data_IF_737503120250
#
_entry.id   IF_737503120250
#
_cell.length_a   1.000
_cell.length_b   1.000
_cell.length_c   1.000
_cell.angle_alpha   90.00
_cell.angle_beta   90.00
_cell.angle_gamma   90.00
#
_symmetry.space_group_name_H-M   'P 1'
#
loop_
_entity.id
_entity.type
_entity.pdbx_description
1 polymer ?
#
# COMPACT_ATOMS: atom_id res chain seq x y z
N UNK A 1 -3.39 -20.65 -46.21
CA UNK A 1 -3.07 -18.71 -46.51
C UNK A 1 -4.69 -18.80 -47.41
N UNK A 2 -5.50 -17.72 -47.17
CA UNK A 2 -6.28 -17.22 -48.12
C UNK A 2 -6.25 -15.24 -47.36
N UNK A 3 -6.39 -14.19 -48.70
CA UNK A 3 -5.76 -13.17 -48.57
C UNK A 3 -6.79 -12.53 -47.45
N UNK A 4 -6.69 -11.26 -46.27
CA UNK A 4 -7.65 -10.56 -45.93
C UNK A 4 -7.57 -9.54 -46.72
N UNK A 5 -8.89 -9.03 -47.66
CA UNK A 5 -8.94 -7.99 -48.10
C UNK A 5 -9.50 -6.69 -47.27
N UNK A 6 -8.90 -5.70 -47.17
CA UNK A 6 -8.72 -4.15 -46.72
C UNK A 6 -9.94 -3.48 -47.59
N UNK A 7 -11.04 -3.66 -47.35
CA UNK A 7 -11.90 -2.36 -47.93
C UNK A 7 -13.64 -2.54 -47.40
N UNK A 8 -13.67 -1.67 -46.42
CA UNK A 8 -14.75 -1.78 -45.66
C UNK A 8 -14.92 -0.77 -44.75
N UNK A 9 -14.65 1.05 -45.23
CA UNK A 9 -15.26 2.04 -44.65
C UNK A 9 -16.60 2.60 -45.22
N UNK A 10 -17.76 2.19 -44.40
CA UNK A 10 -18.82 2.81 -44.44
C UNK A 10 -19.75 2.79 -43.01
N UNK A 11 -19.90 4.55 -43.62
CA UNK A 11 -20.63 5.42 -42.20
C UNK A 11 -21.70 5.07 -42.07
N UNK A 12 -21.99 5.36 -40.97
CA UNK A 12 -23.10 5.10 -39.72
C UNK A 12 -23.37 6.40 -39.28
N UNK A 13 -24.37 7.14 -39.46
CA UNK A 13 -25.04 8.43 -38.90
C UNK A 13 -24.66 8.35 -37.22
N UNK A 14 -24.57 9.80 -37.43
CA UNK A 14 -24.27 10.34 -35.54
C UNK A 14 -25.91 9.86 -34.63
N UNK A 15 -25.83 9.10 -33.86
CA UNK A 15 -26.68 9.30 -32.57
C UNK A 15 -26.29 10.03 -31.77
N UNK A 16 -26.63 11.24 -31.59
CA UNK A 16 -26.50 12.50 -30.46
C UNK A 16 -27.29 11.89 -29.03
N UNK A 17 -27.12 11.18 -28.24
CA UNK A 17 -27.52 10.91 -26.89
C UNK A 17 -27.00 11.99 -26.27
N UNK A 18 -28.21 13.13 -25.98
CA UNK A 18 -28.00 13.65 -24.79
C UNK A 18 -27.42 12.91 -23.54
N UNK A 19 -26.37 13.49 -23.03
CA UNK A 19 -26.43 12.59 -21.65
C UNK A 19 -26.98 13.71 -20.80
N UNK A 20 -28.67 13.09 -20.12
CA UNK A 20 -29.06 13.51 -19.07
C UNK A 20 -27.68 13.48 -17.79
N UNK A 21 -27.32 14.81 -17.44
CA UNK A 21 -27.27 14.40 -15.87
C UNK A 21 -27.96 14.51 -14.62
N UNK A 22 -28.11 12.94 -14.12
CA UNK A 22 -28.75 12.86 -13.51
C UNK A 22 -28.00 13.42 -12.32
N UNK A 23 -28.74 14.37 -11.67
CA UNK A 23 -28.01 14.96 -10.69
C UNK A 23 -28.31 14.03 -9.05
N UNK A 24 -27.03 13.48 -8.92
CA UNK A 24 -27.48 12.03 -7.77
C UNK A 24 -27.64 13.27 -6.38
N UNK A 25 -28.73 13.00 -5.84
CA UNK A 25 -29.01 13.81 -4.31
C UNK A 25 -27.72 13.31 -3.54
N UNK A 26 -27.05 14.23 -2.67
CA UNK A 26 -26.12 13.30 -1.93
C UNK A 26 -26.15 12.96 -0.73
N UNK A 27 -25.51 11.69 -0.47
CA UNK A 27 -25.72 10.78 0.07
C UNK A 27 -26.29 11.28 1.47
N UNK A 28 -27.92 10.63 1.84
CA UNK A 28 -28.30 10.99 3.19
C UNK A 28 -27.13 10.41 4.22
N UNK A 29 -26.47 11.49 5.05
CA UNK A 29 -25.37 10.94 5.99
C UNK A 29 -26.59 11.11 6.93
N UNK A 30 -27.19 9.30 7.06
CA UNK A 30 -27.24 9.29 8.63
C UNK A 30 -27.28 8.00 8.61
N UNK A 31 -26.10 7.39 9.33
CA UNK A 31 -25.42 6.68 9.50
C UNK A 31 -26.73 5.53 10.53
N UNK A 32 -27.33 4.82 10.29
CA UNK A 32 -28.40 4.27 11.28
C UNK A 32 -27.50 2.98 11.96
N UNK A 33 -27.62 3.98 13.22
CA UNK A 33 -26.73 2.83 14.17
C UNK A 33 -27.78 1.99 15.02
N UNK A 34 -27.73 1.07 15.22
CA UNK A 34 -28.75 -0.09 16.42
C UNK A 34 -28.19 0.02 17.47
N UNK A 35 -27.44 0.34 17.97
CA UNK A 35 -26.61 0.49 19.35
C UNK A 35 -26.38 2.10 19.63
N UNK A 36 -26.46 2.43 21.05
CA UNK A 36 -25.95 3.72 21.18
C UNK A 36 -24.51 4.21 20.83
N UNK A 37 -24.02 4.98 20.40
CA UNK A 37 -22.66 5.70 20.12
C UNK A 37 -21.79 4.69 21.59
N UNK A 38 -21.09 4.08 21.32
CA UNK A 38 -20.04 4.27 22.39
C UNK A 38 -19.32 5.21 23.14
N UNK A 39 -19.82 6.41 22.33
CA UNK A 39 -19.37 7.58 22.58
C UNK A 39 -20.46 8.76 23.09
N UNK A 40 -21.99 8.07 23.22
CA UNK A 40 -22.71 9.24 23.92
C UNK A 40 -22.24 8.90 24.85
N UNK A 41 -22.73 9.99 25.83
CA UNK A 41 -22.40 10.62 27.28
C UNK A 41 -23.41 9.79 28.42
N UNK A 42 -23.19 8.71 28.42
CA UNK A 42 -24.81 8.10 29.24
C UNK A 42 -24.73 8.50 30.99
N UNK A 43 -23.67 9.68 31.29
CA UNK A 43 -23.65 10.22 32.49
C UNK A 43 -23.32 9.56 33.83
N UNK A 44 -22.74 8.00 33.26
CA UNK A 44 -21.97 7.95 34.43
C UNK A 44 -20.27 8.33 34.45
N UNK A 45 -20.20 8.59 35.57
CA UNK A 45 -18.89 9.29 36.26
C UNK A 45 -17.50 8.14 36.22
N UNK A 46 -17.88 6.56 35.98
CA UNK A 46 -16.83 5.93 35.55
C UNK A 46 -16.54 5.78 33.78
N UNK A 47 -17.61 6.65 33.48
CA UNK A 47 -17.58 6.58 31.78
C UNK A 47 -16.11 7.37 31.60
N UNK A 48 -16.01 8.44 32.42
CA UNK A 48 -15.42 9.73 32.34
C UNK A 48 -14.06 9.18 32.12
N UNK A 49 -13.40 7.97 33.06
CA UNK A 49 -12.26 7.44 32.99
C UNK A 49 -11.88 6.98 31.99
N UNK A 50 -12.45 6.03 31.61
CA UNK A 50 -11.92 5.33 30.13
C UNK A 50 -11.70 6.38 29.19
N UNK A 51 -12.28 7.33 29.12
CA UNK A 51 -12.17 8.72 28.15
C UNK A 51 -11.24 9.25 27.89
N UNK A 52 -10.78 9.11 29.43
CA UNK A 52 -9.23 9.39 29.44
C UNK A 52 -8.14 8.93 28.95
N UNK A 53 -8.20 7.53 28.50
CA UNK A 53 -6.94 6.37 28.51
C UNK A 53 -6.51 6.66 26.96
N UNK A 54 -5.30 6.93 26.49
CA UNK A 54 -4.40 6.95 25.35
C UNK A 54 -5.25 6.17 24.02
N UNK A 55 -5.60 4.85 24.08
CA UNK A 55 -6.65 4.38 23.17
C UNK A 55 -8.17 4.85 22.84
N UNK A 56 -8.60 5.28 23.66
CA UNK A 56 -9.67 6.17 23.89
C UNK A 56 -9.68 7.33 22.88
N UNK A 57 -8.13 8.23 23.24
CA UNK A 57 -7.65 9.32 22.50
C UNK A 57 -7.64 9.26 21.25
N UNK A 58 -6.83 8.11 20.31
CA UNK A 58 -6.58 7.44 19.67
C UNK A 58 -7.78 7.03 18.70
N UNK A 59 -8.78 6.33 18.84
CA UNK A 59 -9.94 5.93 18.72
C UNK A 59 -11.10 7.28 18.55
N UNK A 60 -10.62 8.48 18.80
CA UNK A 60 -10.82 10.11 18.84
C UNK A 60 -10.47 10.44 17.20
N UNK A 61 -8.94 10.14 17.61
CA UNK A 61 -8.35 10.76 16.32
C UNK A 61 -8.38 10.05 14.78
N UNK A 62 -8.41 8.91 15.18
CA UNK A 62 -9.21 8.25 13.75
C UNK A 62 -9.88 8.85 12.84
N UNK A 63 -11.18 9.64 13.97
CA UNK A 63 -12.18 9.80 13.02
C UNK A 63 -11.90 11.32 12.27
N UNK A 64 -11.00 11.81 12.83
CA UNK A 64 -10.66 13.25 12.25
C UNK A 64 -9.74 12.85 11.39
N UNK A 65 -9.10 12.01 11.41
CA UNK A 65 -8.32 11.53 10.06
C UNK A 65 -9.03 11.78 8.54
N UNK A 66 -7.88 12.14 7.61
CA UNK A 66 -8.50 12.39 6.25
C UNK A 66 -8.89 10.81 5.64
N UNK A 67 -9.21 10.57 4.66
CA UNK A 67 -9.17 9.79 3.63
C UNK A 67 -9.38 9.97 2.20
N UNK A 68 -8.09 10.88 1.97
CA UNK A 68 -8.20 11.34 0.85
C UNK A 68 -7.12 10.45 0.13
N UNK A 69 -5.99 9.73 0.58
CA UNK A 69 -5.24 8.98 0.23
C UNK A 69 -5.97 7.41 -0.37
N UNK A 70 -6.74 6.84 0.38
CA UNK A 70 -7.44 5.99 0.95
C UNK A 70 -8.52 5.76 -0.58
N UNK A 71 -9.43 7.13 -0.70
CA UNK A 71 -10.51 7.13 -1.74
C UNK A 71 -9.76 6.96 -3.45
N UNK A 72 -8.16 8.11 -3.02
CA UNK A 72 -7.69 7.94 -4.37
C UNK A 72 -7.27 6.25 -4.92
N UNK A 73 -6.90 5.66 -3.40
CA UNK A 73 -6.20 4.41 -3.86
C UNK A 73 -7.60 3.55 -4.41
N UNK A 74 -8.79 3.75 -4.23
CA UNK A 74 -10.07 3.19 -4.61
C UNK A 74 -10.55 3.37 -6.04
N UNK A 75 -10.06 4.83 -6.11
CA UNK A 75 -10.19 5.06 -7.02
C UNK A 75 -9.72 5.00 -8.44
N UNK A 76 -8.06 4.98 -8.34
CA UNK A 76 -7.23 4.28 -9.23
C UNK A 76 -7.56 3.07 -8.96
N UNK A 77 -7.57 2.11 -8.64
CA UNK A 77 -7.82 0.84 -8.60
C UNK A 77 -9.28 0.56 -9.61
N UNK A 78 -10.68 1.02 -9.59
CA UNK A 78 -11.70 1.39 -10.33
C UNK A 78 -11.11 1.57 -11.85
N UNK A 79 -10.36 3.04 -11.85
CA UNK A 79 -10.04 3.61 -13.36
C UNK A 79 -8.92 2.42 -13.85
N UNK A 80 -7.70 2.11 -13.18
CA UNK A 80 -7.01 0.84 -14.01
C UNK A 80 -7.38 -0.45 -14.08
N UNK A 81 -8.77 -0.72 -13.63
CA UNK A 81 -9.40 -1.99 -13.20
C UNK A 81 -10.79 -2.12 -14.06
N UNK A 82 -11.17 -3.49 -13.36
CA UNK A 82 -12.78 -3.67 -14.36
C UNK A 82 -13.66 -3.50 -13.20
N UNK A 83 -15.08 -2.79 -13.63
CA UNK A 83 -15.90 -2.64 -12.08
C UNK A 83 -16.15 -4.02 -11.62
N UNK A 84 -16.69 -4.07 -10.19
CA UNK A 84 -17.17 -5.24 -9.63
C UNK A 84 -18.51 -5.39 -10.69
N UNK A 85 -18.39 -6.82 -10.33
CA UNK A 85 -19.60 -7.51 -10.76
C UNK A 85 -20.98 -7.06 -10.38
N UNK A 86 -21.92 -6.88 -11.93
CA UNK A 86 -23.52 -6.20 -11.75
C UNK A 86 -24.15 -6.58 -10.21
N UNK A 87 -23.74 -7.91 -9.85
CA UNK A 87 -24.43 -8.25 -8.64
C UNK A 87 -24.21 -7.59 -7.14
N UNK A 88 -22.98 -7.11 -7.58
CA UNK A 88 -22.38 -6.91 -5.89
C UNK A 88 -22.62 -5.29 -5.78
N UNK A 89 -23.24 -4.98 -4.43
CA UNK A 89 -24.07 -3.69 -4.58
C UNK A 89 -22.95 -2.42 -3.96
N UNK A 90 -21.80 -2.72 -3.51
CA UNK A 90 -20.86 -1.86 -3.31
C UNK A 90 -20.03 -1.79 -4.69
N UNK A 91 -19.68 -0.18 -5.11
CA UNK A 91 -19.26 0.20 -6.02
C UNK A 91 -17.91 0.45 -6.39
N UNK A 92 -17.13 0.36 -4.86
CA UNK A 92 -16.25 0.92 -4.56
C UNK A 92 -14.99 -0.59 -4.76
N UNK A 93 -15.83 -1.71 -4.80
CA UNK A 93 -14.69 -2.89 -4.65
C UNK A 93 -14.61 -3.44 -6.38
N UNK A 94 -13.19 -2.81 -6.54
CA UNK A 94 -13.36 -3.41 -8.36
C UNK A 94 -13.67 -5.09 -8.76
N UNK A 95 -13.30 -5.41 -9.80
CA UNK A 95 -13.37 -6.97 -10.34
C UNK A 95 -11.87 -7.74 -9.71
N UNK A 96 -10.47 -6.76 -9.75
CA UNK A 96 -9.25 -7.44 -9.51
C UNK A 96 -9.17 -6.58 -8.47
N UNK A 97 -7.90 -7.13 -7.45
CA UNK A 97 -7.45 -6.99 -6.01
C UNK A 97 -6.30 -5.88 -6.62
N UNK A 98 -6.69 -4.81 -6.38
CA UNK A 98 -5.50 -3.79 -7.01
C UNK A 98 -5.05 -2.49 -5.98
N UNK A 99 -5.90 -2.23 -4.39
CA UNK A 99 -5.03 -1.78 -3.66
C UNK A 99 -5.27 -2.94 -1.91
N UNK A 100 -5.17 -2.16 -1.44
CA UNK A 100 -4.95 -2.97 0.01
C UNK A 100 -5.84 -4.17 0.09
N UNK A 101 -7.47 -4.46 -0.17
CA UNK A 101 -8.27 -4.91 -0.30
C UNK A 101 -8.19 -6.52 -1.17
N UNK A 102 -8.58 -7.38 -1.22
CA UNK A 102 -8.45 -7.76 0.23
C UNK A 102 -7.23 -8.45 0.67
N UNK A 103 -6.82 -8.42 2.00
CA UNK A 103 -5.48 -8.18 2.27
C UNK A 103 -4.58 -9.78 2.09
N UNK A 104 -5.59 -10.86 1.56
CA UNK A 104 -4.73 -11.93 1.54
C UNK A 104 -4.77 -12.10 -0.43
N UNK A 105 -5.13 -11.03 -0.77
CA UNK A 105 -4.81 -11.11 -2.79
C UNK A 105 -4.41 -9.81 -3.44
N UNK A 106 -3.78 -9.68 -4.72
CA UNK A 106 -3.04 -8.93 -5.23
C UNK A 106 -1.82 -8.93 -5.18
N UNK A 107 -0.46 -7.71 -5.42
CA UNK A 107 0.77 -7.99 -5.63
C UNK A 107 1.23 -7.97 -4.21
N UNK A 108 2.05 -8.32 -3.45
CA UNK A 108 2.49 -8.70 -2.49
C UNK A 108 3.87 -7.90 -2.09
N UNK A 109 3.90 -6.64 -2.33
CA UNK A 109 4.75 -5.61 -1.57
C UNK A 109 4.45 -5.49 -0.31
N UNK A 110 5.67 -4.99 0.69
CA UNK A 110 5.31 -4.30 1.91
C UNK A 110 4.07 -3.39 2.41
N UNK A 111 3.15 -4.16 3.21
CA UNK A 111 1.99 -3.45 3.48
C UNK A 111 1.22 -2.55 2.15
N UNK A 112 1.14 -3.32 1.42
CA UNK A 112 0.54 -3.48 -0.11
C UNK A 112 0.48 -1.93 -0.56
N UNK A 113 2.26 -1.44 -0.32
CA UNK A 113 2.81 0.09 -0.95
C UNK A 113 2.59 -0.29 -2.31
N UNK A 114 2.51 0.67 -3.17
CA UNK A 114 2.88 0.96 -4.35
C UNK A 114 4.34 0.73 -5.05
N UNK A 115 4.58 -0.38 -5.68
CA UNK A 115 5.58 -0.69 -6.20
C UNK A 115 6.08 0.05 -7.04
N UNK A 116 7.51 0.35 -7.02
CA UNK A 116 8.21 1.41 -7.94
C UNK A 116 8.74 0.95 -9.04
N UNK A 117 8.04 1.49 -10.10
CA UNK A 117 8.65 0.61 -11.34
C UNK A 117 9.96 1.15 -12.02
N UNK A 118 10.28 2.77 -11.75
CA UNK A 118 11.41 3.54 -11.99
C UNK A 118 11.87 4.16 -11.07
N UNK A 119 13.03 3.50 -10.69
CA UNK A 119 13.93 3.61 -9.37
C UNK A 119 14.31 5.23 -9.34
N UNK A 120 14.46 5.58 -10.41
CA UNK A 120 14.98 7.05 -10.68
C UNK A 120 13.92 7.81 -10.14
N UNK A 121 12.61 7.26 -10.04
CA UNK A 121 11.29 8.68 -9.40
C UNK A 121 11.19 8.33 -7.85
N UNK A 122 12.13 7.58 -6.91
CA UNK A 122 12.30 7.05 -5.30
C UNK A 122 11.98 8.30 -4.87
N UNK A 123 12.76 9.92 -5.20
CA UNK A 123 12.44 10.81 -4.30
C UNK A 123 11.23 11.19 -4.18
N UNK A 124 10.65 10.75 -4.77
CA UNK A 124 8.72 11.38 -4.99
C UNK A 124 8.36 10.81 -3.55
N UNK A 125 8.60 9.92 -2.78
CA UNK A 125 8.69 9.29 -1.38
C UNK A 125 9.03 9.48 0.04
N UNK A 126 8.78 9.72 0.79
CA UNK A 126 8.83 9.99 2.05
C UNK A 126 9.79 8.60 2.14
N UNK A 127 9.18 7.51 2.04
CA UNK A 127 10.05 6.16 2.23
C UNK A 127 9.91 5.31 1.42
N UNK A 128 11.18 4.74 1.22
CA UNK A 128 11.38 3.69 0.00
C UNK A 128 12.09 2.20 0.95
N UNK A 129 10.87 1.35 1.04
CA UNK A 129 11.48 -0.18 1.34
C UNK A 129 11.90 -0.83 0.24
N UNK A 130 12.85 -1.60 0.99
CA UNK A 130 14.00 -2.42 -0.24
C UNK A 130 14.10 -3.82 0.47
N UNK A 131 14.30 -4.95 -0.25
CA UNK A 131 14.54 -6.42 0.55
C UNK A 131 16.15 -6.29 0.02
N UNK A 132 16.69 -7.28 1.25
CA UNK A 132 18.20 -7.32 0.74
C UNK A 132 18.18 -8.82 1.13
N UNK A 133 17.55 -10.65 0.29
CA UNK A 133 17.83 -11.88 0.63
C UNK A 133 18.95 -12.07 0.56
N UNK A 134 19.85 -11.89 1.59
CA UNK A 134 21.21 -12.45 1.82
C UNK A 134 21.45 -13.30 3.14
N UNK A 135 22.35 -14.32 3.11
CA UNK A 135 22.18 -15.28 3.94
C UNK A 135 24.31 -15.77 4.02
N UNK A 136 24.64 -15.39 3.18
CA UNK A 136 25.98 -15.64 2.99
C UNK A 136 27.25 -15.01 3.89
N UNK A 137 26.74 -14.49 5.00
CA UNK A 137 27.56 -14.36 5.86
C UNK A 137 27.37 -14.94 7.57
N UNK A 138 26.08 -15.85 7.47
CA UNK A 138 26.09 -17.21 7.76
C UNK A 138 26.51 -18.08 8.70
N UNK A 139 27.16 -18.41 9.59
CA UNK A 139 28.12 -19.41 10.67
C UNK A 139 27.53 -20.76 10.57
N UNK A 140 25.72 -20.55 11.02
CA UNK A 140 25.32 -22.09 11.07
C UNK A 140 23.79 -22.13 10.91
N UNK A 141 22.70 -21.73 10.89
CA UNK A 141 21.88 -22.23 9.80
C UNK A 141 20.63 -21.16 8.69
N UNK A 142 21.39 -21.30 7.61
CA UNK A 142 21.11 -20.51 6.34
C UNK A 142 19.43 -20.17 6.71
N UNK A 143 18.91 -19.56 5.71
CA UNK A 143 17.39 -19.51 4.99
C UNK A 143 16.77 -18.28 5.47
N UNK A 144 17.80 -17.20 5.96
CA UNK A 144 17.31 -15.70 5.92
C UNK A 144 16.92 -14.75 4.66
N UNK A 145 18.03 -15.64 3.50
CA UNK A 145 17.38 -15.11 2.65
C UNK A 145 15.75 -14.96 2.00
N UNK A 146 15.02 -15.85 2.42
CA UNK A 146 14.07 -15.92 2.22
C UNK A 146 12.63 -14.62 2.99
N UNK A 147 13.75 -14.05 4.48
CA UNK A 147 13.28 -13.46 5.00
C UNK A 147 12.02 -11.79 4.49
N UNK A 148 12.68 -11.37 3.31
CA UNK A 148 12.07 -10.10 2.41
C UNK A 148 10.67 -10.69 2.20
N UNK A 149 10.69 -11.87 1.64
CA UNK A 149 9.33 -12.35 1.48
C UNK A 149 8.42 -12.32 2.22
N UNK A 150 8.90 -13.52 3.33
CA UNK A 150 8.14 -13.71 4.37
C UNK A 150 7.60 -12.07 4.85
N UNK A 151 8.54 -11.53 5.29
CA UNK A 151 8.05 -9.86 5.74
C UNK A 151 6.70 -9.46 4.85
N UNK A 152 7.19 -9.47 3.41
CA UNK A 152 5.78 -9.05 2.92
C UNK A 152 4.70 -9.44 2.91
N UNK A 153 4.60 -10.95 2.68
CA UNK A 153 3.51 -11.67 2.43
C UNK A 153 3.08 -11.41 4.20
N UNK A 154 3.46 -11.28 4.87
CA UNK A 154 2.88 -11.33 6.58
C UNK A 154 2.17 -9.72 6.20
N UNK A 155 3.05 -8.78 6.04
CA UNK A 155 3.10 -7.17 6.43
C UNK A 155 1.52 -7.02 5.54
N UNK A 156 0.94 -7.61 4.72
CA UNK A 156 -0.10 -7.63 4.12
C UNK A 156 -1.38 -7.44 4.09
N UNK A 157 -1.26 -7.81 5.73
CA UNK A 157 -2.50 -8.42 7.18
C UNK A 157 -2.59 -7.18 7.59
N UNK A 158 -1.71 -6.58 8.08
CA UNK A 158 -1.49 -5.02 8.85
C UNK A 158 -2.45 -4.22 7.97
N UNK A 159 -2.87 -2.83 9.01
CA UNK A 159 -3.15 -1.74 8.40
C UNK A 159 -2.47 -0.62 9.19
N UNK A 160 -2.62 0.44 8.38
CA UNK A 160 -1.70 1.51 8.52
C UNK A 160 -1.77 2.07 9.55
N UNK A 161 -2.94 1.97 10.28
CA UNK A 161 -3.35 2.91 11.30
C UNK A 161 -2.34 1.84 12.83
N UNK A 162 -2.00 2.88 13.77
CA UNK A 162 -1.15 2.53 14.48
C UNK A 162 -2.32 2.84 15.42
N UNK A 163 -3.11 2.20 16.45
CA UNK A 163 -4.23 2.55 17.23
C UNK A 163 -3.56 3.01 18.98
N UNK A 164 -2.32 2.95 19.25
CA UNK A 164 -1.56 3.47 20.54
C UNK A 164 -0.94 4.83 20.16
N UNK A 165 -0.61 5.19 18.91
CA UNK A 165 -0.17 6.49 18.95
C UNK A 165 -1.12 7.32 17.81
N UNK A 166 -2.42 6.89 17.40
CA UNK A 166 -2.92 7.58 16.57
C UNK A 166 -2.26 8.07 15.01
N UNK A 167 -1.50 7.41 14.62
CA UNK A 167 -0.68 7.72 13.44
C UNK A 167 -1.23 7.07 11.95
N UNK A 168 -1.43 6.91 11.28
CA UNK A 168 -1.90 6.62 9.73
C UNK A 168 -0.99 6.69 8.70
N UNK A 169 -0.43 6.15 8.60
CA UNK A 169 0.97 6.25 7.75
C UNK A 169 0.47 6.18 6.48
N UNK A 170 -0.54 5.98 5.64
CA UNK A 170 -1.22 6.31 4.47
C UNK A 170 -1.51 7.52 4.39
N UNK A 171 -1.88 8.41 5.27
CA UNK A 171 -2.27 9.99 5.54
C UNK A 171 -1.47 10.90 5.57
N UNK A 172 -0.35 10.46 6.03
CA UNK A 172 0.01 11.38 6.97
C UNK A 172 2.03 11.06 6.12
N UNK A 173 2.30 10.28 5.36
CA UNK A 173 3.61 10.09 4.54
C UNK A 173 2.98 8.69 3.15
N UNK A 174 4.43 9.19 1.85
CA UNK A 174 4.25 8.61 1.32
C UNK A 174 5.09 7.48 1.43
N UNK A 175 4.62 6.17 0.69
CA UNK A 175 5.80 5.00 0.67
C UNK A 175 5.66 4.02 -0.47
N UNK A 176 6.99 3.90 -0.78
CA UNK A 176 6.42 2.85 -1.89
C UNK A 176 7.59 1.63 -1.52
N UNK A 177 7.92 0.08 -2.26
CA UNK A 177 8.37 -1.22 -2.22
C UNK A 177 8.70 -0.82 -3.52
N UNK A 178 10.40 -1.06 -3.30
CA UNK A 178 11.67 -0.64 -4.64
C UNK A 178 11.64 -2.08 -4.52
N UNK A 179 11.54 -3.13 -4.53
CA UNK A 179 11.86 -4.58 -4.14
C UNK A 179 13.07 -4.65 -3.81
N UNK A 180 14.09 -5.80 -4.32
CA UNK A 180 15.10 -6.45 -3.70
C UNK A 180 16.40 -5.56 -4.78
N UNK A 181 17.03 -5.79 -3.65
CA UNK A 181 18.88 -5.67 -4.09
C UNK A 181 19.13 -6.71 -4.32
N UNK A 182 19.70 -7.20 -6.07
CA UNK A 182 20.28 -8.25 -6.55
C UNK A 182 21.57 -8.54 -5.81
N UNK A 183 21.40 -9.80 -4.73
CA UNK A 183 22.29 -10.27 -3.99
C UNK A 183 22.88 -11.30 -5.00
N UNK A 184 24.41 -11.45 -4.90
CA UNK A 184 25.12 -12.60 -5.46
C UNK A 184 25.81 -13.80 -4.37
N UNK A 185 25.06 -14.93 -4.35
CA UNK A 185 24.99 -15.83 -3.60
C UNK A 185 26.32 -16.48 -3.03
N UNK A 186 27.14 -16.17 -3.96
CA UNK A 186 28.78 -16.95 -4.14
C UNK A 186 29.94 -15.68 -4.19
N UNK A 187 29.28 -14.58 -3.65
CA UNK A 187 30.01 -13.21 -3.76
C UNK A 187 29.54 -12.46 -3.33
N UNK A 188 30.07 -12.87 -1.83
CA UNK A 188 29.99 -11.53 -0.47
C UNK A 188 29.98 -9.83 -0.73
N UNK A 189 31.52 -9.85 -1.26
CA UNK A 189 32.30 -8.46 -1.68
C UNK A 189 30.75 -8.07 -2.82
N UNK A 190 30.88 -8.41 -3.93
CA UNK A 190 30.29 -7.78 -4.78
C UNK A 190 28.42 -7.88 -4.61
N UNK A 191 28.04 -8.84 -3.25
CA UNK A 191 26.48 -8.41 -2.79
C UNK A 191 26.85 -7.03 -1.87
N UNK A 192 27.71 -6.61 -0.99
CA UNK A 192 28.41 -5.68 -0.22
C UNK A 192 28.29 -4.07 -1.17
N UNK A 193 28.80 -4.57 -2.33
CA UNK A 193 29.52 -3.25 -3.13
C UNK A 193 27.59 -2.96 -3.84
N UNK A 194 26.93 -3.83 -4.03
CA UNK A 194 25.30 -3.79 -4.52
C UNK A 194 24.04 -3.29 -3.60
N UNK A 195 24.36 -4.00 -2.26
CA UNK A 195 23.69 -3.44 -0.92
C UNK A 195 24.21 -1.92 -0.65
N UNK A 196 25.21 -1.25 -0.87
CA UNK A 196 26.04 -0.03 -0.80
C UNK A 196 25.46 1.38 -1.42
N UNK A 197 25.85 0.83 -3.36
CA UNK A 197 24.74 1.22 -3.97
C UNK A 197 23.46 1.73 -3.64
N UNK A 198 22.66 0.65 -3.26
CA UNK A 198 21.09 0.52 -3.45
C UNK A 198 20.70 1.98 -2.61
N UNK A 199 21.28 1.79 -1.07
CA UNK A 199 20.98 2.24 0.30
C UNK A 199 21.52 3.63 -0.23
N UNK A 200 23.23 3.84 -0.87
CA UNK A 200 23.36 5.38 -1.01
C UNK A 200 22.36 6.17 -2.13
N UNK A 201 21.88 5.27 -2.96
CA UNK A 201 21.11 5.59 -4.06
C UNK A 201 19.65 6.61 -3.73
N UNK A 202 18.85 5.46 -2.39
CA UNK A 202 17.75 5.74 -1.90
C UNK A 202 18.00 6.85 -1.43
N UNK A 203 18.99 6.82 -0.44
CA UNK A 203 19.30 8.08 0.82
C UNK A 203 19.45 9.39 0.09
N UNK A 204 20.40 9.16 -1.05
CA UNK A 204 20.78 10.37 -1.81
C UNK A 204 19.36 10.62 -2.61
N UNK A 205 18.88 10.32 -2.63
CA UNK A 205 17.04 11.02 -3.34
C UNK A 205 16.10 11.70 -2.73
N UNK A 206 16.96 11.63 -1.08
CA UNK A 206 16.06 12.59 0.17
C UNK A 206 14.95 11.04 0.81
N UNK A 207 14.94 10.48 0.05
CA UNK A 207 14.20 9.29 0.77
C UNK A 207 14.68 8.18 1.84
N UNK A 208 13.74 8.43 2.88
CA UNK A 208 14.29 7.33 3.98
C UNK A 208 14.02 5.51 3.62
N UNK A 209 15.34 5.12 3.49
CA UNK A 209 15.08 3.45 3.27
C UNK A 209 15.13 2.52 4.27
N UNK A 210 13.92 1.58 4.26
CA UNK A 210 13.64 1.00 5.31
C UNK A 210 14.09 -0.62 4.52
N UNK A 211 15.38 -1.26 5.65
CA UNK A 211 15.91 -2.58 4.82
C UNK A 211 15.07 -3.41 5.15
N UNK A 212 14.66 -4.54 4.59
CA UNK A 212 14.31 -5.54 4.67
C UNK A 212 15.14 -6.78 4.88
N UNK A 213 15.84 -7.02 5.73
CA UNK A 213 16.93 -8.13 5.39
C UNK A 213 17.08 -9.80 5.39
N UNK A 214 18.08 -10.52 5.60
CA UNK A 214 18.48 -11.56 5.75
C UNK A 214 19.54 -11.46 6.70
N UNK A 215 20.82 -12.18 6.54
CA UNK A 215 21.77 -12.36 7.73
C UNK A 215 22.48 -10.88 8.17
N UNK A 216 22.23 -10.62 9.41
CA UNK A 216 23.39 -9.56 10.12
C UNK A 216 24.21 -9.01 9.14
N UNK A 217 25.20 -9.63 8.66
CA UNK A 217 26.22 -9.08 7.60
C UNK A 217 26.05 -8.13 7.07
N UNK A 218 24.75 -7.91 6.43
CA UNK A 218 24.24 -7.12 5.70
C UNK A 218 24.18 -5.73 6.28
N UNK A 219 24.50 -5.66 7.48
CA UNK A 219 23.96 -4.47 8.34
C UNK A 219 25.73 -3.19 7.99
N UNK A 220 26.59 -3.99 7.70
CA UNK A 220 27.94 -3.00 7.57
C UNK A 220 27.63 -2.57 5.79
N UNK A 221 27.25 -2.89 4.93
CA UNK A 221 27.18 -2.44 3.83
C UNK A 221 25.95 -1.61 3.50
N UNK A 222 25.13 -2.06 4.11
CA UNK A 222 23.70 -0.67 4.41
C UNK A 222 24.02 0.58 4.91
N UNK A 223 25.13 0.74 6.27
CA UNK A 223 25.78 2.07 7.13
C UNK A 223 26.77 2.58 6.01
N UNK A 224 27.79 1.83 5.10
CA UNK A 224 28.28 2.13 4.45
C UNK A 224 28.09 3.21 3.20
N UNK A 225 26.71 2.96 2.56
CA UNK A 225 26.12 3.52 1.56
C UNK A 225 25.31 4.43 2.34
#
# INVERSE_FOLDING_TARGET
MPPFNLRALGRAAGVTRRRELVRLAPPRTQARQHHPSPFDDDGDSNATKWKKTQGWRAAQAERDLPTTVHDKEVEKGLEHGLPGASSIVDRTIPTFSRGELPHFAGINTFMKAPFLDDIRDVGTYDVAVLGVPFDGGTTYRPGTRFGPQGIRRISALYTPYNYETGVDLREQMTMCDVGDVFTIPANIEKTFDQISNAVAYVSASGAMPIIMGGDHSIGFPTVRG
#
